data_IF_381799522452
#
_entry.id   IF_381799522452
#
_cell.length_a   1.000
_cell.length_b   1.000
_cell.length_c   1.000
_cell.angle_alpha   90.00
_cell.angle_beta   90.00
_cell.angle_gamma   90.00
#
_symmetry.space_group_name_H-M   'P 1'
#
loop_
_entity.id
_entity.type
_entity.pdbx_description
1 polymer ?
#
# COMPACT_ATOMS: atom_id res chain seq x y z
N UNK A 1 -3.62 -48.22 8.32
CA UNK A 1 -3.21 -47.38 7.34
C UNK A 1 -4.11 -46.11 7.38
N UNK A 2 -4.30 -45.39 8.30
CA UNK A 2 -5.18 -44.01 7.78
C UNK A 2 -4.56 -42.82 9.30
N UNK A 3 -3.07 -43.09 9.27
CA UNK A 3 -2.73 -42.03 10.67
C UNK A 3 -1.33 -41.28 9.92
N UNK A 4 -0.82 -41.86 8.62
CA UNK A 4 0.34 -41.08 8.50
C UNK A 4 0.29 -39.91 7.44
N UNK A 5 -1.21 -39.79 6.64
CA UNK A 5 -1.86 -39.20 5.85
C UNK A 5 -1.91 -37.42 6.38
N UNK A 6 -1.98 -37.47 7.68
CA UNK A 6 -2.52 -36.27 8.30
C UNK A 6 -1.04 -35.42 9.23
N UNK A 7 -0.19 -35.74 9.27
CA UNK A 7 1.09 -35.44 9.90
C UNK A 7 1.53 -34.61 8.10
N UNK A 8 1.19 -35.19 7.09
CA UNK A 8 1.75 -34.05 5.53
C UNK A 8 1.31 -32.80 5.61
N UNK A 9 -0.06 -32.82 6.51
CA UNK A 9 -0.82 -31.54 6.14
C UNK A 9 -0.61 -30.17 6.71
N UNK A 10 0.09 -30.16 7.87
CA UNK A 10 0.69 -29.38 8.42
C UNK A 10 2.26 -28.98 8.69
N UNK A 11 3.20 -28.96 7.72
CA UNK A 11 3.97 -28.29 7.19
C UNK A 11 4.33 -27.40 6.75
N UNK A 12 3.73 -26.08 7.27
CA UNK A 12 3.81 -24.92 6.47
C UNK A 12 4.79 -24.61 6.97
N UNK A 13 5.88 -24.39 5.40
CA UNK A 13 6.88 -23.96 5.53
C UNK A 13 6.99 -22.31 5.77
N UNK A 14 7.44 -22.14 7.44
CA UNK A 14 7.81 -20.99 7.89
C UNK A 14 9.08 -20.33 7.19
N UNK A 15 8.87 -19.78 6.67
CA UNK A 15 9.60 -19.26 5.00
C UNK A 15 10.04 -18.14 5.80
N UNK A 16 11.27 -17.80 6.21
CA UNK A 16 12.01 -17.14 7.44
C UNK A 16 12.48 -15.86 6.05
N UNK A 17 11.94 -14.83 6.11
CA UNK A 17 11.87 -13.98 5.14
C UNK A 17 13.18 -13.44 5.72
N UNK A 18 13.78 -12.81 4.54
CA UNK A 18 14.97 -12.26 5.36
C UNK A 18 14.82 -10.38 5.16
N UNK A 19 15.35 -9.84 5.69
CA UNK A 19 15.32 -8.58 6.49
C UNK A 19 14.67 -7.51 4.74
N UNK A 20 15.38 -7.99 3.85
CA UNK A 20 15.21 -7.33 2.71
C UNK A 20 13.95 -7.20 2.31
N UNK A 21 13.62 -8.91 2.29
CA UNK A 21 12.05 -9.37 1.85
C UNK A 21 11.30 -8.37 2.60
N UNK A 22 11.16 -8.20 3.93
CA UNK A 22 10.27 -7.65 4.65
C UNK A 22 10.36 -6.05 4.67
N UNK A 23 11.65 -5.48 3.83
CA UNK A 23 11.92 -4.24 3.78
C UNK A 23 11.08 -3.86 2.67
N UNK A 24 11.37 -4.68 1.31
CA UNK A 24 10.76 -4.91 -0.17
C UNK A 24 9.19 -4.77 -0.09
N UNK A 25 8.48 -5.97 1.07
CA UNK A 25 7.30 -6.25 0.88
C UNK A 25 6.95 -4.80 1.95
N UNK A 26 7.02 -3.92 2.90
CA UNK A 26 6.71 -2.77 3.83
C UNK A 26 6.72 -1.96 2.76
N UNK A 27 7.80 -1.74 2.22
CA UNK A 27 7.21 -0.68 0.92
C UNK A 27 6.29 -0.81 -0.33
N UNK A 28 6.46 -1.79 -1.04
CA UNK A 28 5.70 -2.47 -1.64
C UNK A 28 4.26 -1.94 -1.66
N UNK A 29 3.66 -2.63 -0.71
CA UNK A 29 2.41 -2.84 0.59
C UNK A 29 2.13 -0.81 0.76
N UNK A 30 2.81 -0.04 1.41
CA UNK A 30 3.13 1.45 1.75
C UNK A 30 2.61 1.84 0.29
N UNK A 31 3.05 1.86 -0.94
CA UNK A 31 3.42 2.62 -2.01
C UNK A 31 2.16 2.42 -2.82
N UNK A 32 1.37 1.10 -2.40
CA UNK A 32 0.31 0.40 -3.53
C UNK A 32 -0.59 1.17 -3.31
N UNK A 33 -0.94 1.40 -1.37
CA UNK A 33 -2.28 2.07 -1.33
C UNK A 33 -2.59 3.51 -0.93
N UNK A 34 -1.22 4.05 -1.20
CA UNK A 34 -0.94 6.08 -2.17
C UNK A 34 -1.64 6.11 -3.18
N UNK A 35 -3.02 7.16 -2.67
CA UNK A 35 -3.59 7.95 -3.92
C UNK A 35 -3.36 9.00 -4.01
N UNK A 36 -2.02 9.62 -3.70
CA UNK A 36 -1.64 11.18 -3.82
C UNK A 36 -0.63 10.66 -4.52
N UNK A 37 0.31 12.41 -4.84
CA UNK A 37 1.56 12.36 -5.16
C UNK A 37 1.84 13.52 -3.93
N UNK A 38 3.05 12.54 -3.23
CA UNK A 38 3.85 13.60 -2.31
C UNK A 38 5.07 14.69 -2.77
N UNK A 39 5.41 15.48 -2.83
CA UNK A 39 6.17 16.07 -3.26
C UNK A 39 7.48 16.33 -2.37
N UNK A 40 7.34 16.80 -1.71
CA UNK A 40 7.92 17.43 0.07
C UNK A 40 7.23 17.10 1.26
N UNK A 41 8.20 17.35 2.51
CA UNK A 41 7.58 17.49 3.49
C UNK A 41 8.81 18.43 3.90
N UNK A 42 7.93 19.31 5.29
CA UNK A 42 8.50 20.68 6.11
C UNK A 42 8.29 19.56 7.59
N UNK A 43 8.94 20.03 8.52
CA UNK A 43 8.94 20.13 10.19
C UNK A 43 8.75 21.52 10.49
N UNK A 44 7.64 22.02 11.27
CA UNK A 44 7.71 23.17 11.89
C UNK A 44 8.47 23.01 13.13
N UNK A 45 9.49 24.17 13.09
CA UNK A 45 10.18 24.02 14.13
C UNK A 45 10.24 24.40 15.56
N UNK A 46 8.56 24.81 15.96
CA UNK A 46 7.95 24.99 17.52
C UNK A 46 7.26 23.49 17.77
N UNK A 47 6.59 23.22 16.93
CA UNK A 47 5.57 21.88 16.79
C UNK A 47 6.31 20.74 17.02
N UNK A 48 7.33 20.75 15.86
CA UNK A 48 8.06 19.53 15.26
C UNK A 48 6.78 18.65 14.71
N UNK A 49 5.89 18.94 14.30
CA UNK A 49 5.02 18.44 13.42
C UNK A 49 5.47 18.36 12.02
N UNK A 50 5.01 17.51 11.39
CA UNK A 50 5.31 17.23 9.98
C UNK A 50 4.21 17.69 8.74
N UNK A 51 4.46 18.64 8.16
CA UNK A 51 3.45 19.13 6.89
C UNK A 51 3.95 18.70 5.69
N UNK A 52 2.96 18.19 4.98
CA UNK A 52 3.08 16.89 3.93
C UNK A 52 2.43 18.33 2.37
N UNK A 53 3.52 18.29 1.64
CA UNK A 53 2.87 18.92 0.35
C UNK A 53 2.55 17.81 -0.80
N UNK A 54 1.59 17.84 -1.33
CA UNK A 54 1.08 16.79 -2.13
C UNK A 54 -0.13 17.12 -3.32
N UNK A 55 -0.60 16.44 -3.98
CA UNK A 55 -1.72 16.25 -5.00
C UNK A 55 -2.31 15.04 -5.54
N UNK A 56 -3.47 14.89 -5.00
CA UNK A 56 -4.64 14.02 -5.34
C UNK A 56 -4.08 13.39 -7.14
N UNK A 57 -3.96 11.90 -7.16
CA UNK A 57 -3.76 11.45 -8.36
C UNK A 57 -5.04 11.81 -9.29
N UNK A 58 -5.01 11.76 -10.68
CA UNK A 58 -5.94 12.39 -11.96
C UNK A 58 -6.32 11.23 -12.24
N UNK A 59 -6.96 10.96 -12.34
CA UNK A 59 -8.30 9.65 -12.53
C UNK A 59 -9.00 10.19 -13.82
N UNK A 60 -9.05 8.99 -14.73
CA UNK A 60 -9.88 8.87 -16.02
C UNK A 60 -10.16 7.92 -16.22
N UNK A 61 -11.80 8.35 -16.55
CA UNK A 61 -12.51 7.12 -16.65
C UNK A 61 -13.33 7.18 -18.46
N UNK A 62 -13.25 5.68 -19.02
CA UNK A 62 -13.77 5.96 -20.23
C UNK A 62 -15.08 4.66 -20.21
N UNK A 63 -16.15 5.45 -20.09
CA UNK A 63 -17.38 4.64 -20.33
C UNK A 63 -18.67 5.48 -20.97
N UNK A 64 -18.92 5.11 -22.68
CA UNK A 64 -19.86 5.40 -23.19
C UNK A 64 -19.44 7.10 -22.85
N UNK A 65 -18.16 7.72 -22.89
CA UNK A 65 -18.11 8.85 -22.44
C UNK A 65 -16.85 9.05 -21.47
N UNK A 66 -15.95 10.30 -21.40
CA UNK A 66 -14.67 10.52 -20.94
C UNK A 66 -14.57 11.22 -19.72
N UNK A 67 -14.66 11.13 -18.36
CA UNK A 67 -14.77 11.44 -17.33
C UNK A 67 -13.23 11.54 -16.79
N UNK A 68 -12.80 12.99 -16.01
CA UNK A 68 -11.79 13.59 -16.24
C UNK A 68 -12.10 13.99 -14.36
N UNK A 69 -11.67 13.24 -12.80
CA UNK A 69 -11.34 13.67 -11.64
C UNK A 69 -10.16 13.58 -11.03
N UNK A 70 -9.95 14.09 -10.03
CA UNK A 70 -9.09 13.63 -8.94
C UNK A 70 -9.61 12.22 -7.81
N UNK A 71 -8.50 11.78 -7.46
CA UNK A 71 -8.92 10.67 -6.73
C UNK A 71 -9.01 10.84 -5.00
N UNK A 72 -9.01 12.50 -5.03
CA UNK A 72 -9.84 12.73 -3.71
C UNK A 72 -11.70 12.97 -3.60
N UNK A 73 -11.62 12.34 -4.65
CA UNK A 73 -13.25 12.30 -4.95
C UNK A 73 -13.76 11.13 -4.69
N UNK A 74 -12.58 9.81 -4.75
CA UNK A 74 -13.13 8.73 -4.13
C UNK A 74 -13.01 8.56 -3.04
N UNK A 75 -14.71 8.46 -2.49
CA UNK A 75 -14.61 8.10 -0.97
C UNK A 75 -14.50 6.50 -0.80
N UNK A 76 -14.21 6.02 0.33
CA UNK A 76 -14.07 4.37 0.76
C UNK A 76 -15.65 4.13 1.35
N UNK A 77 -16.24 3.61 0.70
CA UNK A 77 -17.05 2.99 1.10
C UNK A 77 -17.27 2.71 2.30
#
# INVERSE_FOLDING_TARGET
MLVCASFAYALEEEKEQTLQEEITEYIYHHVQDSHDFSLFSTKDKKTGEKKYYGFPLPVILIDDGIKFFMSSKLRPW
#
